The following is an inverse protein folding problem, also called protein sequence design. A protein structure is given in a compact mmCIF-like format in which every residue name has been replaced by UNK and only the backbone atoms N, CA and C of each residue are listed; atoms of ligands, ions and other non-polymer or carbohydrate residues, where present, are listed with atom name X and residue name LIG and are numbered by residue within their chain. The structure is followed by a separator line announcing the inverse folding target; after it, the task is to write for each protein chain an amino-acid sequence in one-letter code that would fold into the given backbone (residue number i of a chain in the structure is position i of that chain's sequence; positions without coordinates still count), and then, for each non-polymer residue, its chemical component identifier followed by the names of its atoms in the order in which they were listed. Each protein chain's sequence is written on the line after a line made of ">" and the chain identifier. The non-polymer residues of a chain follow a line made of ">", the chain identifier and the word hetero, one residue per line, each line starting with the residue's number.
data_IF_666272552551
#
_entry.id   IF_666272552551
#
_cell.length_a   1.000
_cell.length_b   1.000
_cell.length_c   1.000
_cell.angle_alpha   90.00
_cell.angle_beta   90.00
_cell.angle_gamma   90.00
#
_symmetry.space_group_name_H-M   'P 1'
#
loop_
_entity.id
_entity.type
_entity.pdbx_description
1 polymer ?
#
# COMPACT_ATOMS: atom_id res chain seq x y z
N UNK A 1 -35.49 2.14 -119.95
CA UNK A 1 -35.17 1.28 -118.81
C UNK A 1 -35.47 2.24 -117.48
N UNK A 2 -36.51 2.67 -117.54
CA UNK A 2 -37.01 3.41 -116.05
C UNK A 2 -37.48 2.46 -115.08
N UNK A 3 -38.44 1.98 -115.26
CA UNK A 3 -39.08 0.65 -114.34
C UNK A 3 -38.32 -0.13 -113.57
N UNK A 4 -37.22 -1.01 -114.17
CA UNK A 4 -36.57 -1.95 -114.31
C UNK A 4 -35.52 -1.49 -112.78
N UNK A 5 -35.35 -0.52 -112.80
CA UNK A 5 -34.07 0.40 -111.82
C UNK A 5 -35.65 0.41 -110.59
N UNK A 6 -36.27 0.84 -111.01
CA UNK A 6 -37.56 1.77 -110.00
C UNK A 6 -38.01 0.05 -109.32
N UNK A 7 -38.39 -1.00 -109.79
CA UNK A 7 -38.99 -2.07 -109.00
C UNK A 7 -37.64 -2.62 -108.24
N UNK A 8 -36.55 -2.14 -108.54
CA UNK A 8 -35.11 -2.80 -107.94
C UNK A 8 -34.89 -2.37 -106.90
N UNK A 9 -35.74 -0.88 -106.70
CA UNK A 9 -35.28 0.11 -105.50
C UNK A 9 -36.52 -0.26 -104.66
N UNK A 10 -37.77 -0.29 -105.06
CA UNK A 10 -38.90 -0.65 -104.47
C UNK A 10 -38.82 -2.09 -103.44
N UNK A 11 -38.04 -3.35 -104.23
CA UNK A 11 -37.64 -4.54 -103.45
C UNK A 11 -36.74 -4.48 -102.25
N UNK A 12 -36.05 -2.89 -101.98
CA UNK A 12 -35.00 -2.88 -101.38
C UNK A 12 -36.35 -2.63 -99.84
N UNK A 13 -36.41 -3.57 -99.19
CA UNK A 13 -37.53 -3.55 -97.99
C UNK A 13 -37.15 -2.41 -96.49
N UNK A 14 -37.42 -2.12 -96.04
CA UNK A 14 -37.38 -1.45 -94.22
C UNK A 14 -37.17 -2.56 -93.50
N UNK A 15 -35.49 -2.22 -92.96
CA UNK A 15 -34.70 -3.30 -92.17
C UNK A 15 -35.16 -4.46 -91.72
N UNK A 16 -36.56 -4.08 -90.70
CA UNK A 16 -37.12 -4.70 -89.43
C UNK A 16 -38.24 -5.47 -89.75
N UNK A 17 -38.97 -5.03 -90.97
CA UNK A 17 -40.67 -5.27 -91.22
C UNK A 17 -40.08 -6.84 -92.18
N UNK A 18 -39.16 -6.69 -93.07
CA UNK A 18 -39.13 -7.57 -94.10
C UNK A 18 -38.22 -8.72 -93.31
N UNK A 19 -37.72 -8.77 -91.96
CA UNK A 19 -37.00 -9.83 -91.09
C UNK A 19 -37.86 -10.61 -90.14
N UNK A 20 -39.33 -9.91 -89.99
CA UNK A 20 -41.15 -9.93 -89.57
C UNK A 20 -41.66 -10.84 -90.77
N UNK A 21 -41.48 -10.90 -91.78
CA UNK A 21 -41.98 -11.68 -92.56
C UNK A 21 -41.00 -12.76 -93.53
N UNK A 22 -39.85 -12.91 -93.23
CA UNK A 22 -38.56 -13.84 -93.18
C UNK A 22 -38.66 -14.92 -92.01
N UNK A 23 -38.68 -14.70 -90.93
CA UNK A 23 -39.30 -15.44 -89.52
C UNK A 23 -40.69 -16.04 -89.85
N UNK A 24 -40.50 -17.41 -89.46
CA UNK A 24 -41.81 -17.96 -88.51
C UNK A 24 -42.21 -17.06 -87.68
N UNK A 25 -43.86 -16.95 -87.61
CA UNK A 25 -44.50 -15.80 -86.21
C UNK A 25 -43.93 -16.45 -84.47
N UNK A 26 -44.01 -17.86 -84.65
CA UNK A 26 -43.61 -18.32 -83.39
C UNK A 26 -41.68 -18.03 -83.05
N UNK A 27 -40.87 -18.24 -83.95
CA UNK A 27 -39.63 -18.08 -84.35
C UNK A 27 -39.06 -16.80 -83.82
N UNK A 28 -39.63 -15.82 -84.33
CA UNK A 28 -40.18 -14.34 -83.67
C UNK A 28 -40.29 -13.80 -82.71
N UNK A 29 -41.54 -14.39 -82.28
CA UNK A 29 -42.10 -14.33 -80.88
C UNK A 29 -40.99 -14.59 -79.73
N UNK A 30 -40.67 -15.88 -79.90
CA UNK A 30 -39.47 -16.12 -79.20
C UNK A 30 -38.17 -15.24 -79.23
N UNK A 31 -37.50 -14.70 -80.29
CA UNK A 31 -36.62 -13.89 -80.47
C UNK A 31 -37.11 -12.70 -79.67
N UNK A 32 -38.14 -12.00 -79.26
CA UNK A 32 -38.39 -11.51 -78.91
C UNK A 32 -38.77 -11.38 -77.16
N UNK A 33 -39.10 -12.10 -77.42
CA UNK A 33 -39.05 -12.29 -75.64
C UNK A 33 -37.84 -12.83 -75.10
N UNK A 34 -36.66 -13.51 -75.83
CA UNK A 34 -35.04 -13.63 -75.12
C UNK A 34 -34.97 -12.02 -75.59
N UNK A 35 -34.64 -11.27 -75.96
CA UNK A 35 -34.51 -10.20 -76.61
C UNK A 35 -34.49 -9.32 -75.11
N UNK A 36 -36.50 -9.41 -74.83
CA UNK A 36 -36.41 -8.76 -73.85
C UNK A 36 -36.18 -8.88 -72.32
N UNK A 37 -35.91 -10.40 -72.22
CA UNK A 37 -35.56 -11.00 -71.03
C UNK A 37 -33.71 -10.70 -70.89
N UNK A 38 -33.75 -10.76 -71.78
CA UNK A 38 -31.84 -10.45 -71.81
C UNK A 38 -31.80 -8.66 -71.33
N UNK A 39 -32.32 -7.89 -72.24
CA UNK A 39 -32.38 -6.49 -71.44
C UNK A 39 -33.09 -6.42 -69.58
N UNK A 40 -34.13 -7.23 -69.51
CA UNK A 40 -34.31 -7.14 -68.13
C UNK A 40 -33.20 -7.95 -67.34
N UNK A 41 -32.48 -8.59 -67.72
CA UNK A 41 -31.77 -8.94 -66.76
C UNK A 41 -30.28 -8.36 -66.56
N UNK A 42 -29.99 -7.35 -68.21
CA UNK A 42 -28.72 -6.32 -67.91
C UNK A 42 -28.85 -5.45 -66.97
N UNK A 43 -30.90 -5.09 -66.95
CA UNK A 43 -30.93 -3.67 -66.06
C UNK A 43 -31.05 -4.67 -64.50
N UNK A 44 -31.15 -5.49 -63.96
CA UNK A 44 -31.22 -5.98 -63.09
C UNK A 44 -29.80 -6.00 -62.73
N UNK A 45 -28.97 -6.74 -63.48
CA UNK A 45 -27.36 -6.78 -63.21
C UNK A 45 -26.19 -5.33 -62.88
N UNK A 46 -26.91 -4.56 -63.84
CA UNK A 46 -26.51 -3.26 -63.36
C UNK A 46 -26.72 -2.58 -62.28
N UNK A 47 -28.56 -2.60 -61.75
CA UNK A 47 -28.85 -2.41 -60.37
C UNK A 47 -28.12 -2.95 -59.30
N UNK A 48 -27.76 -4.32 -59.39
CA UNK A 48 -27.10 -4.67 -58.39
C UNK A 48 -25.77 -4.62 -58.44
N UNK A 49 -25.15 -4.25 -59.46
CA UNK A 49 -23.74 -4.22 -59.54
C UNK A 49 -23.53 -2.91 -59.19
N UNK A 50 -24.50 -1.40 -59.34
CA UNK A 50 -24.76 -0.08 -58.74
C UNK A 50 -24.34 -0.38 -57.00
N UNK A 51 -25.84 -1.08 -56.70
CA UNK A 51 -25.89 -1.31 -55.50
C UNK A 51 -24.84 -1.85 -54.39
N UNK A 52 -24.08 -2.97 -55.22
CA UNK A 52 -22.78 -3.73 -54.74
C UNK A 52 -21.65 -2.52 -54.67
N UNK A 53 -21.61 -1.21 -55.36
CA UNK A 53 -20.50 -0.64 -55.67
C UNK A 53 -20.56 0.54 -54.42
N UNK A 54 -22.14 0.85 -54.24
CA UNK A 54 -22.43 1.83 -53.12
C UNK A 54 -21.74 1.13 -51.89
N UNK A 55 -22.37 0.24 -51.62
CA UNK A 55 -22.13 -0.75 -50.33
C UNK A 55 -20.78 -0.87 -49.72
N UNK A 56 -19.25 -1.12 -50.88
CA UNK A 56 -18.56 -1.40 -50.97
C UNK A 56 -17.56 -0.15 -50.49
N UNK A 57 -17.25 -0.88 -49.08
CA UNK A 57 -15.89 0.61 -48.30
C UNK A 57 -15.13 0.59 -49.58
N UNK A 58 -14.52 2.23 -50.06
CA UNK A 58 -13.28 2.12 -50.75
C UNK A 58 -12.53 3.70 -49.74
N UNK A 59 -11.92 3.47 -49.03
CA UNK A 59 -10.95 4.08 -48.39
C UNK A 59 -10.73 5.27 -49.03
N UNK A 60 -10.30 5.69 -50.50
CA UNK A 60 -10.16 7.04 -51.08
C UNK A 60 -11.85 7.80 -51.31
N UNK A 61 -12.89 7.29 -50.92
CA UNK A 61 -14.12 8.10 -51.22
C UNK A 61 -14.73 8.94 -50.02
N UNK A 62 -15.32 10.12 -49.62
CA UNK A 62 -15.28 10.64 -49.19
C UNK A 62 -16.24 10.08 -47.78
N UNK A 63 -17.04 9.21 -47.61
CA UNK A 63 -17.38 8.01 -46.26
C UNK A 63 -16.04 7.48 -46.18
N UNK A 64 -15.25 7.03 -47.03
CA UNK A 64 -14.23 6.00 -46.38
C UNK A 64 -13.20 7.31 -45.97
N UNK A 65 -12.72 8.33 -45.95
CA UNK A 65 -11.84 9.15 -45.35
C UNK A 65 -12.30 9.74 -44.18
N UNK A 66 -13.58 9.82 -44.36
CA UNK A 66 -14.61 10.21 -42.78
C UNK A 66 -14.36 8.86 -42.17
N UNK A 67 -14.56 7.53 -42.53
CA UNK A 67 -14.53 6.85 -41.22
C UNK A 67 -13.14 6.31 -41.08
N UNK A 68 -12.09 6.36 -42.29
CA UNK A 68 -10.74 5.87 -41.31
C UNK A 68 -10.32 7.02 -40.77
N UNK A 69 -10.61 8.30 -40.66
CA UNK A 69 -10.11 9.47 -39.68
C UNK A 69 -10.76 9.16 -38.54
N UNK A 70 -12.14 9.10 -38.50
CA UNK A 70 -13.11 8.86 -37.22
C UNK A 70 -12.03 7.21 -36.34
N UNK A 71 -11.56 6.42 -37.17
CA UNK A 71 -10.85 4.99 -36.64
C UNK A 71 -9.37 5.01 -36.07
N UNK A 72 -8.79 6.40 -37.15
CA UNK A 72 -7.64 6.53 -36.21
C UNK A 72 -8.06 7.67 -34.53
N UNK A 73 -8.98 8.25 -34.51
CA UNK A 73 -9.31 9.19 -33.47
C UNK A 73 -9.51 8.45 -32.48
N UNK A 74 -10.61 7.22 -32.78
CA UNK A 74 -10.76 6.01 -31.46
C UNK A 74 -9.80 5.48 -31.09
N UNK A 75 -8.85 5.23 -32.08
CA UNK A 75 -7.73 4.50 -31.69
C UNK A 75 -6.58 5.01 -30.81
N UNK A 76 -6.37 6.86 -30.95
CA UNK A 76 -5.84 8.01 -30.46
C UNK A 76 -5.91 7.68 -29.28
N UNK A 77 -6.90 7.94 -29.26
CA UNK A 77 -8.33 8.06 -27.95
C UNK A 77 -8.08 6.79 -26.83
N UNK A 78 -8.08 5.23 -27.69
CA UNK A 78 -7.63 4.05 -26.80
C UNK A 78 -6.37 4.08 -26.13
N UNK A 79 -5.66 4.58 -27.11
CA UNK A 79 -4.16 4.28 -26.70
C UNK A 79 -4.04 5.55 -25.52
N UNK A 80 -4.61 6.89 -25.45
CA UNK A 80 -4.40 7.54 -24.47
C UNK A 80 -5.10 7.23 -23.08
N UNK A 81 -5.90 6.48 -23.71
CA UNK A 81 -7.30 5.52 -22.11
C UNK A 81 -6.12 4.38 -21.76
N UNK A 82 -5.11 3.54 -22.24
CA UNK A 82 -4.42 3.12 -21.47
C UNK A 82 -3.32 3.02 -21.40
N UNK A 83 -2.65 3.97 -21.93
CA UNK A 83 -1.54 4.77 -21.11
C UNK A 83 -1.79 5.26 -19.48
N UNK A 84 -2.99 6.38 -19.65
CA UNK A 84 -3.31 7.04 -18.29
C UNK A 84 -3.96 6.14 -17.48
N UNK A 85 -4.42 4.80 -18.01
CA UNK A 85 -5.52 3.61 -16.89
C UNK A 85 -3.55 2.68 -16.33
N UNK A 86 -2.61 2.83 -17.17
CA UNK A 86 -1.13 2.32 -16.82
C UNK A 86 -0.57 3.30 -15.52
N UNK A 87 -0.06 4.41 -16.34
CA UNK A 87 0.63 5.07 -15.75
C UNK A 87 -0.32 5.78 -13.93
N UNK A 88 -1.27 5.74 -14.26
CA UNK A 88 -1.68 6.49 -13.19
C UNK A 88 -1.97 4.87 -12.17
N UNK A 89 -2.21 3.76 -12.44
CA UNK A 89 -2.31 2.38 -11.30
C UNK A 89 -0.30 2.36 -11.10
N UNK A 90 0.53 2.92 -12.02
CA UNK A 90 1.72 2.44 -11.55
C UNK A 90 2.36 3.83 -10.67
N UNK A 91 1.91 4.84 -10.81
CA UNK A 91 2.11 6.25 -9.90
C UNK A 91 1.18 5.79 -8.32
N UNK A 92 0.05 5.52 -8.70
CA UNK A 92 -0.50 5.28 -7.14
C UNK A 92 0.37 4.08 -6.55
N UNK A 93 0.88 3.45 -6.67
CA UNK A 93 2.07 1.89 -6.33
C UNK A 93 2.75 2.74 -6.00
N UNK A 94 3.80 3.47 -6.77
CA UNK A 94 4.57 3.95 -6.60
C UNK A 94 4.90 5.20 -5.28
N UNK A 95 3.61 5.66 -4.91
CA UNK A 95 3.78 6.63 -4.05
C UNK A 95 2.53 6.01 -2.52
N UNK A 96 2.27 4.62 -2.56
CA UNK A 96 2.06 3.78 -1.87
C UNK A 96 3.70 3.13 -1.14
N UNK A 97 3.80 2.50 -2.12
CA UNK A 97 5.69 2.30 -1.84
C UNK A 97 6.58 3.09 -1.23
N UNK A 98 6.52 4.51 -1.33
CA UNK A 98 6.81 5.66 -0.57
C UNK A 98 6.54 5.53 0.68
N UNK A 99 5.19 6.07 0.78
CA UNK A 99 4.88 5.67 1.88
C UNK A 99 5.23 4.90 2.96
N UNK A 100 5.03 3.32 2.61
CA UNK A 100 5.49 2.10 3.14
C UNK A 100 6.93 2.34 3.62
N UNK A 101 7.94 2.84 2.72
CA UNK A 101 9.31 3.18 3.35
C UNK A 101 9.58 4.25 3.95
N UNK A 102 8.46 4.93 4.19
CA UNK A 102 9.00 5.93 5.11
C UNK A 102 8.43 5.47 6.51
N UNK A 103 7.47 4.59 6.72
CA UNK A 103 6.79 4.14 7.56
C UNK A 103 7.75 3.26 8.28
N UNK A 104 8.44 2.22 7.22
CA UNK A 104 9.75 1.08 7.56
C UNK A 104 10.79 1.97 8.77
N UNK A 105 11.07 2.91 7.98
CA UNK A 105 12.36 4.03 8.97
C UNK A 105 12.02 4.11 9.86
N UNK A 106 10.68 5.00 10.30
CA UNK A 106 10.73 5.37 11.26
C UNK A 106 10.15 4.36 12.14
N UNK A 107 9.87 3.37 12.18
CA UNK A 107 9.81 1.86 13.17
C UNK A 107 10.94 1.65 13.25
N UNK A 108 12.35 1.39 12.30
CA UNK A 108 13.32 1.22 12.63
C UNK A 108 14.16 1.77 13.64
N UNK A 109 13.44 3.75 13.63
CA UNK A 109 14.24 4.29 14.30
C UNK A 109 13.64 4.53 15.30
N UNK A 110 12.41 4.42 15.93
CA UNK A 110 11.49 3.94 17.22
C UNK A 110 12.27 2.83 18.11
N UNK A 111 12.40 1.74 17.02
CA UNK A 111 13.19 0.27 17.94
C UNK A 111 14.36 0.67 18.54
N UNK A 112 15.40 1.42 17.21
CA UNK A 112 16.88 1.66 17.62
C UNK A 112 16.84 2.39 18.53
N UNK A 113 15.66 3.33 19.20
CA UNK A 113 15.50 4.43 20.50
C UNK A 113 15.35 3.83 21.64
N UNK A 114 13.71 3.17 21.29
CA UNK A 114 13.54 1.59 22.39
C UNK A 114 14.95 0.85 22.68
N UNK A 115 15.54 0.49 21.86
CA UNK A 115 16.58 -0.41 22.55
C UNK A 115 17.60 -0.07 23.30
N UNK A 116 17.88 1.02 22.96
CA UNK A 116 18.82 2.69 23.68
C UNK A 116 18.65 2.28 24.68
N UNK A 117 16.84 3.30 25.26
CA UNK A 117 16.47 3.16 26.54
C UNK A 117 16.83 1.88 27.12
N UNK A 118 15.96 0.38 26.93
CA UNK A 118 16.41 -0.85 27.01
C UNK A 118 17.51 -1.09 28.12
N UNK A 119 18.59 -0.83 27.31
CA UNK A 119 19.95 -0.69 27.30
C UNK A 119 20.34 -0.16 28.71
N UNK A 120 19.50 1.18 28.86
CA UNK A 120 20.61 1.90 29.96
C UNK A 120 19.62 1.61 31.13
N UNK A 121 18.54 1.08 31.30
CA UNK A 121 18.06 0.66 32.09
C UNK A 121 18.34 -0.52 32.76
N UNK A 122 18.88 -1.67 31.76
CA UNK A 122 19.99 -2.52 32.21
C UNK A 122 20.64 -2.08 33.03
N UNK A 123 21.81 -1.12 32.92
CA UNK A 123 22.32 -0.89 33.28
C UNK A 123 22.47 0.14 34.68
N UNK A 124 21.62 0.86 34.78
CA UNK A 124 20.78 1.22 35.84
C UNK A 124 20.54 0.03 36.75
N UNK A 125 19.44 -0.80 36.24
CA UNK A 125 19.53 -2.09 37.34
C UNK A 125 20.82 -2.73 37.54
N UNK A 126 21.96 -2.97 37.08
CA UNK A 126 23.03 -3.80 37.19
C UNK A 126 23.68 -3.10 38.74
N UNK A 127 23.70 -1.65 38.10
CA UNK A 127 24.58 -0.75 39.23
C UNK A 127 23.43 -0.51 40.62
N UNK A 128 21.96 -0.53 40.11
CA UNK A 128 20.96 -0.56 41.51
C UNK A 128 21.69 -1.73 42.86
N UNK A 129 22.04 -3.22 42.02
CA UNK A 129 21.76 -3.67 41.82
C UNK A 129 23.37 -4.55 43.02
N UNK A 130 24.49 -3.80 42.25
CA UNK A 130 26.03 -4.02 42.87
C UNK A 130 26.03 -2.64 44.23
N UNK A 131 25.07 -1.88 44.18
CA UNK A 131 25.07 -0.80 45.51
C UNK A 131 24.24 -1.23 46.30
N UNK A 132 22.93 -2.25 46.19
CA UNK A 132 22.33 -3.00 46.87
C UNK A 132 23.39 -3.99 48.07
N UNK A 133 24.11 -4.84 46.95
CA UNK A 133 25.07 -5.92 47.71
C UNK A 133 26.20 -5.35 48.44
N UNK A 134 26.89 -4.01 48.28
CA UNK A 134 27.70 -3.26 49.48
C UNK A 134 27.01 -2.74 50.19
N UNK A 135 25.51 -1.82 50.25
CA UNK A 135 25.01 -2.23 51.18
C UNK A 135 24.68 -2.76 52.31
N UNK A 136 24.28 -4.32 52.18
CA UNK A 136 24.20 -5.57 52.76
C UNK A 136 25.70 -5.72 53.41
N UNK A 137 26.81 -5.93 52.68
CA UNK A 137 27.97 -6.52 53.27
C UNK A 137 28.22 -5.67 54.41
N UNK A 138 27.76 -3.90 54.07
CA UNK A 138 28.24 -2.65 55.18
C UNK A 138 26.92 -2.79 56.16
N UNK A 139 25.75 -3.33 55.99
CA UNK A 139 25.30 -4.02 57.02
C UNK A 139 25.63 -4.94 57.82
N UNK A 140 26.16 -6.10 57.15
CA UNK A 140 26.48 -7.29 58.27
C UNK A 140 28.10 -6.89 58.81
N UNK A 141 28.50 -6.03 58.18
CA UNK A 141 29.66 -5.81 59.29
C UNK A 141 29.22 -4.59 60.57
N UNK A 142 28.42 -4.40 60.48
CA UNK A 142 27.47 -3.36 61.38
C UNK A 142 27.37 -4.02 62.30
N UNK A 143 26.33 -4.83 62.34
CA UNK A 143 25.62 -6.08 62.82
C UNK A 143 27.05 -6.69 63.77
N UNK A 144 28.17 -7.08 63.24
CA UNK A 144 29.10 -7.70 63.82
C UNK A 144 29.84 -6.60 64.69
N UNK A 145 30.09 -5.72 64.58
CA UNK A 145 30.75 -4.88 65.84
C UNK A 145 29.51 -4.65 66.64
N UNK A 146 28.02 -4.23 66.24
CA UNK A 146 27.35 -4.06 67.20
C UNK A 146 27.15 -5.14 68.59
N UNK A 147 27.03 -6.29 67.70
CA UNK A 147 27.31 -7.99 69.14
C UNK A 147 28.69 -7.93 69.28
N UNK A 148 29.64 -7.59 69.12
CA UNK A 148 30.81 -6.61 69.74
C UNK A 148 31.09 -6.07 70.82
N UNK A 149 30.19 -5.11 70.53
CA UNK A 149 30.45 -3.89 71.03
C UNK A 149 29.44 -4.26 72.44
N UNK A 150 28.49 -5.05 72.30
CA UNK A 150 27.18 -5.52 73.20
C UNK A 150 27.89 -6.50 74.08
N UNK A 151 29.06 -7.58 74.05
CA UNK A 151 29.71 -8.92 74.43
C UNK A 151 30.40 -8.02 75.05
N UNK A 152 31.35 -6.96 74.70
CA UNK A 152 32.41 -6.11 75.79
C UNK A 152 31.22 -5.15 77.09
N UNK A 153 30.25 -4.69 76.95
CA UNK A 153 29.36 -4.14 77.45
C UNK A 153 29.25 -5.07 78.48
N UNK A 154 28.55 -6.16 78.05
CA UNK A 154 27.68 -7.42 79.14
C UNK A 154 29.20 -7.76 80.36
N UNK A 155 30.62 -7.99 79.38
CA UNK A 155 31.74 -7.83 80.19
C UNK A 155 31.61 -7.17 81.26
N UNK A 156 32.26 -5.74 80.55
CA UNK A 156 32.35 -4.84 81.87
C UNK A 156 31.38 -4.96 82.82
N UNK A 157 30.17 -5.05 82.80
CA UNK A 157 29.04 -4.49 83.98
C UNK A 157 29.48 -6.10 84.89
N UNK A 158 29.40 -7.48 84.25
CA UNK A 158 29.56 -8.50 85.29
C UNK A 158 31.19 -8.16 86.34
N UNK A 159 32.12 -7.69 85.20
CA UNK A 159 33.06 -7.23 86.16
C UNK A 159 33.19 -6.12 86.91
N UNK A 160 32.35 -5.15 86.88
CA UNK A 160 31.87 -4.19 87.55
C UNK A 160 31.07 -4.83 88.98
N UNK A 161 30.21 -5.73 89.22
CA UNK A 161 29.61 -6.26 89.83
C UNK A 161 30.39 -7.45 90.86
N UNK A 162 31.34 -7.97 90.00
CA UNK A 162 32.11 -8.59 90.93
C UNK A 162 32.85 -8.18 91.68
N UNK A 163 33.31 -6.84 91.14
CA UNK A 163 34.13 -6.33 92.43
C UNK A 163 33.15 -5.10 93.34
N UNK A 164 32.24 -5.14 92.96
CA UNK A 164 31.24 -4.30 94.37
C UNK A 164 31.26 -5.77 95.54
N UNK A 165 30.83 -6.74 94.86
CA UNK A 165 30.41 -7.86 95.76
C UNK A 165 31.64 -7.95 96.58
N UNK A 166 33.07 -8.17 96.14
CA UNK A 166 34.35 -8.39 96.90
C UNK A 166 34.52 -6.89 98.01
N UNK A 167 33.94 -5.94 98.03
CA UNK A 167 34.25 -5.27 98.98
C UNK A 167 33.58 -4.64 99.99
N UNK A 168 32.97 -5.59 100.97
CA UNK A 168 33.17 -5.34 102.17
C UNK A 168 32.53 -6.33 102.97
N UNK A 169 33.26 -7.23 103.82
CA UNK A 169 32.59 -7.18 105.33
C UNK A 169 33.26 -6.46 106.62
N UNK A 170 32.89 -5.12 107.19
CA UNK A 170 32.89 -5.12 108.71
C UNK A 170 34.23 -4.70 108.94
N UNK A 171 34.31 -3.87 110.41
CA UNK A 171 33.62 -3.93 111.60
C UNK A 171 33.39 -2.30 111.73
N UNK A 172 32.08 -1.86 112.69
CA UNK A 172 31.81 -0.92 113.21
C UNK A 172 32.71 -0.41 114.65
N UNK A 173 33.09 0.56 114.70
CA UNK A 173 34.04 1.07 115.88
C UNK A 173 33.18 2.02 116.24
N UNK A 174 32.84 2.16 118.04
CA UNK A 174 32.01 3.76 118.74
C UNK A 174 33.07 4.10 119.70
N UNK A 175 33.27 5.33 119.03
CA UNK A 175 33.76 6.37 120.35
C UNK A 175 32.33 7.00 120.33
N UNK A 176 32.64 7.45 121.83
CA UNK A 176 31.38 8.78 122.01
C UNK A 176 31.47 9.35 123.60
N UNK A 177 30.87 11.02 123.82
CA UNK A 177 31.24 11.62 124.46
C UNK A 177 32.13 12.05 125.45
N UNK A 178 32.40 13.25 126.05
CA UNK A 178 31.89 13.81 126.94
C UNK A 178 33.06 15.61 127.24
N UNK A 179 32.76 16.29 127.25
CA UNK A 179 31.76 17.14 126.88
C UNK A 179 32.04 18.62 126.02
N UNK A 180 32.46 20.19 126.11
CA UNK A 180 31.60 21.06 126.75
C UNK A 180 31.48 22.11 126.02
N UNK A 181 30.59 23.23 125.72
CA UNK A 181 30.84 24.65 126.87
C UNK A 181 31.41 25.82 127.28
N UNK A 182 31.27 27.06 126.84
CA UNK A 182 30.00 27.89 127.37
C UNK A 182 30.36 28.78 125.82
N UNK A 183 29.92 29.62 125.55
CA UNK A 183 29.39 31.31 125.37
C UNK A 183 28.22 31.72 124.85
N UNK A 184 27.55 32.31 125.91
CA UNK A 184 26.14 33.54 125.17
C UNK A 184 26.85 34.65 124.56
N UNK A 185 25.69 35.38 124.02
CA UNK A 185 24.50 35.62 123.85
C UNK A 185 24.04 37.16 122.33
N UNK A 186 23.31 37.23 122.17
CA UNK A 186 22.45 38.36 122.37
C UNK A 186 21.12 38.49 120.84
N UNK A 187 20.04 38.74 121.78
CA UNK A 187 19.31 39.63 120.85
C UNK A 187 18.43 39.16 119.55
#
# INVERSE_FOLDING_TARGET
>A
MSAVRELKAQLKPPSMQARRLLLDPAIHEEFTRLKNLVEEKEKELKEKQDTISALSFTPQSKMGKMLMAKCRTLQEENEEIGNLASEGKMHELAMQLALQKSQNAELRSQFEGLHKHMEGLTNDVERSNEMALILQEKLEEKDQEIERLKNEAQQKSVIEEEKEEKTDPAPIQKERDEEMIDGETNN
#
